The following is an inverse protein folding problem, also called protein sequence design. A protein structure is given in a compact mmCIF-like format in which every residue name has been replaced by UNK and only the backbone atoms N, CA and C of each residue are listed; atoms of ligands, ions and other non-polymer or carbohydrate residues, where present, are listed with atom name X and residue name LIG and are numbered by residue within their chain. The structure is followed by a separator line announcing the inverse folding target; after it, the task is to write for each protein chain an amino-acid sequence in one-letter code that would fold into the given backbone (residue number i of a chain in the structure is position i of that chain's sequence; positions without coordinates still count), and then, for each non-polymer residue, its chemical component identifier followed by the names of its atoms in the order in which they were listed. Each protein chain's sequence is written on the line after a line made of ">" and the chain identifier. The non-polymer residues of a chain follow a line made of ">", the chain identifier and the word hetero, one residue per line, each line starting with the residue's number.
data_IF_033886892986
#
_entry.id   IF_033886892986
#
_cell.length_a   1.000
_cell.length_b   1.000
_cell.length_c   1.000
_cell.angle_alpha   90.00
_cell.angle_beta   90.00
_cell.angle_gamma   90.00
#
_symmetry.space_group_name_H-M   'P 1'
#
loop_
_entity.id
_entity.type
_entity.pdbx_description
1 polymer ?
#
# COMPACT_ATOMS: atom_id res chain seq x y z
N UNK A 1 2.87 -24.97 5.01
CA UNK A 1 3.29 -24.53 3.54
C UNK A 1 4.27 -25.58 3.14
N UNK A 2 4.02 -26.11 1.74
CA UNK A 2 5.51 -26.52 1.82
C UNK A 2 5.99 -25.08 0.78
N UNK A 3 7.48 -25.50 0.96
CA UNK A 3 8.15 -23.82 0.11
C UNK A 3 7.99 -24.29 -1.18
N UNK A 4 7.56 -23.25 -2.00
CA UNK A 4 7.05 -22.63 -3.30
C UNK A 4 5.91 -22.96 -4.12
N UNK A 5 4.65 -23.44 -3.12
CA UNK A 5 3.19 -23.24 -3.64
C UNK A 5 2.56 -21.99 -3.65
N UNK A 6 3.29 -21.27 -4.56
CA UNK A 6 2.61 -19.98 -4.32
C UNK A 6 1.38 -19.47 -4.40
N UNK A 7 0.45 -20.55 -5.62
CA UNK A 7 -0.57 -20.45 -5.45
C UNK A 7 -1.47 -20.79 -4.44
N UNK A 8 -1.29 -21.69 -3.83
CA UNK A 8 -1.64 -22.24 -2.86
C UNK A 8 -2.00 -21.26 -1.65
N UNK A 9 -0.94 -20.58 -1.69
CA UNK A 9 -0.48 -19.54 -0.71
C UNK A 9 -1.37 -18.05 -0.99
N UNK A 10 -1.70 -18.39 -2.40
CA UNK A 10 -2.43 -16.76 -2.82
C UNK A 10 -3.45 -17.25 -2.44
N UNK A 11 -4.44 -18.54 -2.48
CA UNK A 11 -6.11 -18.52 -2.70
C UNK A 11 -5.98 -18.94 -0.72
N UNK A 12 -5.17 -19.31 -0.44
CA UNK A 12 -4.88 -18.96 1.00
C UNK A 12 -5.56 -17.78 1.65
N UNK A 13 -4.46 -16.50 1.07
CA UNK A 13 -4.94 -15.15 2.06
C UNK A 13 -6.05 -14.90 1.29
N UNK A 14 -6.71 -15.22 -0.29
CA UNK A 14 -7.66 -14.81 -1.20
C UNK A 14 -8.82 -15.15 0.15
N UNK A 15 -8.81 -16.22 0.74
CA UNK A 15 -10.03 -17.11 2.25
C UNK A 15 -10.01 -16.32 3.04
N UNK A 16 -8.62 -15.76 3.62
CA UNK A 16 -8.34 -14.91 4.32
C UNK A 16 -9.07 -13.30 4.46
N UNK A 17 -8.91 -12.87 3.58
CA UNK A 17 -8.58 -11.00 3.45
C UNK A 17 -9.45 -10.52 2.19
N UNK A 18 -9.12 -10.75 0.94
CA UNK A 18 -9.30 -10.33 -0.42
C UNK A 18 -10.95 -10.93 -0.71
N UNK A 19 -10.96 -12.05 -0.88
CA UNK A 19 -12.34 -12.86 -1.17
C UNK A 19 -12.85 -12.49 -2.61
N UNK A 20 -12.09 -12.34 -4.03
CA UNK A 20 -12.76 -12.34 -5.12
C UNK A 20 -12.31 -13.72 -5.93
N UNK A 21 -11.68 -14.38 -5.23
CA UNK A 21 -11.77 -15.64 -6.13
C UNK A 21 -12.44 -16.89 -5.88
N UNK A 22 -12.66 -16.62 -4.33
CA UNK A 22 -13.15 -17.58 -3.20
C UNK A 22 -14.61 -18.37 -3.29
N UNK A 23 -15.48 -16.94 -4.00
CA UNK A 23 -16.80 -17.15 -4.35
C UNK A 23 -17.63 -17.95 -3.36
N UNK A 24 -17.25 -17.07 -1.57
CA UNK A 24 -17.83 -16.58 -0.23
C UNK A 24 -16.95 -16.05 0.57
N UNK A 25 -17.87 -14.78 1.28
CA UNK A 25 -17.09 -13.90 2.16
C UNK A 25 -15.70 -14.54 2.95
N UNK A 26 -14.41 -13.62 2.66
CA UNK A 26 -13.36 -14.19 2.89
C UNK A 26 -13.31 -14.24 4.80
N UNK A 27 -12.42 -14.54 5.40
CA UNK A 27 -12.72 -15.08 6.95
C UNK A 27 -12.79 -13.67 7.48
N UNK A 28 -11.99 -12.73 7.34
CA UNK A 28 -11.86 -11.49 7.76
C UNK A 28 -13.42 -10.54 8.07
N UNK A 29 -13.88 -10.92 6.81
CA UNK A 29 -15.25 -10.14 6.65
C UNK A 29 -16.64 -10.99 7.89
N UNK A 30 -16.46 -12.23 7.47
CA UNK A 30 -17.00 -12.90 8.55
C UNK A 30 -17.02 -13.25 9.97
N UNK A 31 -15.48 -12.80 10.59
CA UNK A 31 -15.00 -12.51 11.50
C UNK A 31 -15.55 -10.99 12.32
N UNK A 32 -15.46 -10.02 11.67
CA UNK A 32 -15.25 -8.79 11.72
C UNK A 32 -16.55 -7.91 11.42
N UNK A 33 -17.34 -8.69 10.43
CA UNK A 33 -18.10 -8.08 9.87
C UNK A 33 -17.95 -6.64 9.27
N UNK A 34 -17.21 -6.55 8.65
CA UNK A 34 -16.01 -5.37 7.58
C UNK A 34 -15.90 -6.07 6.47
N UNK A 35 -16.18 -5.48 5.24
CA UNK A 35 -16.09 -6.08 4.07
C UNK A 35 -14.67 -4.68 3.62
N UNK A 36 -14.03 -3.73 4.64
CA UNK A 36 -13.23 -2.78 3.75
C UNK A 36 -12.09 -3.14 4.88
N UNK A 37 -10.98 -3.57 4.45
CA UNK A 37 -10.12 -4.03 5.19
C UNK A 37 -8.73 -2.89 4.31
N UNK A 38 -9.45 -2.07 3.77
CA UNK A 38 -8.30 -0.79 3.18
C UNK A 38 -8.24 0.25 4.62
N UNK A 39 -9.27 0.36 6.07
CA UNK A 39 -9.04 1.61 6.62
C UNK A 39 -10.19 1.08 7.73
N UNK A 40 -9.31 0.50 8.99
CA UNK A 40 -9.90 -0.64 9.77
C UNK A 40 -11.19 0.81 10.85
N UNK A 41 -11.10 1.99 10.13
CA UNK A 41 -12.22 2.79 10.79
C UNK A 41 -13.37 2.72 10.07
N UNK A 42 -13.77 1.81 8.75
CA UNK A 42 -14.72 2.28 8.09
C UNK A 42 -14.98 0.30 8.01
N UNK A 43 -16.20 0.11 7.94
CA UNK A 43 -16.84 -1.06 8.06
C UNK A 43 -17.35 -1.98 6.08
N UNK A 44 -17.61 -1.01 5.29
CA UNK A 44 -17.87 -0.58 4.07
C UNK A 44 -17.27 0.09 3.10
N UNK A 45 -17.00 0.04 1.94
CA UNK A 45 -16.18 0.24 1.01
C UNK A 45 -16.57 2.02 0.58
N UNK A 46 -16.25 2.77 0.49
CA UNK A 46 -16.73 4.30 0.26
C UNK A 46 -17.34 4.36 -1.08
N UNK A 47 -18.42 5.11 -1.26
CA UNK A 47 -19.18 4.84 -2.25
C UNK A 47 -18.62 6.09 -4.02
N UNK A 48 -17.62 6.32 -3.19
CA UNK A 48 -16.86 7.04 -4.33
C UNK A 48 -15.64 6.09 -4.98
N UNK A 49 -15.59 5.36 -4.52
CA UNK A 49 -14.59 4.26 -5.11
C UNK A 49 -15.11 3.78 -6.53
N UNK A 50 -16.67 3.87 -6.48
CA UNK A 50 -17.04 3.47 -7.98
C UNK A 50 -17.13 4.71 -9.01
N UNK A 51 -17.38 5.79 -8.53
CA UNK A 51 -17.59 6.78 -9.28
C UNK A 51 -16.54 6.96 -10.52
N UNK A 52 -15.15 7.08 -10.41
CA UNK A 52 -14.09 6.98 -11.64
C UNK A 52 -14.66 6.22 -12.76
N UNK A 53 -14.77 4.68 -12.52
CA UNK A 53 -14.94 3.81 -13.35
C UNK A 53 -16.30 4.65 -14.37
N UNK A 54 -17.64 4.96 -13.47
CA UNK A 54 -18.82 5.65 -14.23
C UNK A 54 -18.52 6.68 -14.89
N UNK A 55 -17.66 7.53 -14.73
CA UNK A 55 -16.96 9.02 -15.27
C UNK A 55 -16.15 8.57 -16.62
N UNK A 56 -15.62 7.30 -16.31
CA UNK A 56 -14.91 6.75 -17.55
C UNK A 56 -15.67 6.56 -18.91
N UNK A 57 -17.05 5.83 -18.30
CA UNK A 57 -17.89 5.20 -19.50
C UNK A 57 -18.37 6.23 -19.78
N UNK A 58 -18.67 7.60 -19.68
CA UNK A 58 -19.38 8.52 -20.32
C UNK A 58 -18.98 8.50 -21.78
N UNK A 59 -20.17 9.13 -22.78
CA UNK A 59 -19.29 8.98 -24.10
C UNK A 59 -18.54 10.42 -24.49
N UNK A 60 -18.81 11.13 -23.81
CA UNK A 60 -18.31 12.55 -23.66
C UNK A 60 -16.15 12.65 -22.90
N UNK A 61 -16.08 12.12 -21.63
CA UNK A 61 -14.93 11.38 -21.37
C UNK A 61 -14.47 10.51 -22.27
N UNK A 62 -14.80 9.14 -22.88
CA UNK A 62 -14.33 8.10 -23.96
C UNK A 62 -13.71 9.21 -25.15
N UNK A 63 -14.07 10.02 -25.71
CA UNK A 63 -14.21 10.47 -26.61
C UNK A 63 -12.79 11.64 -26.66
N UNK A 64 -13.05 12.61 -25.11
CA UNK A 64 -11.72 13.52 -24.94
C UNK A 64 -10.34 12.55 -24.47
N UNK A 65 -10.33 11.38 -24.18
CA UNK A 65 -8.77 10.67 -23.67
C UNK A 65 -8.86 9.97 -24.89
N UNK A 66 -9.58 10.04 -25.77
CA UNK A 66 -9.19 9.15 -27.42
C UNK A 66 -9.67 7.33 -26.76
N UNK A 67 -9.71 6.73 -26.21
CA UNK A 67 -10.07 5.30 -25.96
C UNK A 67 -10.82 4.66 -27.16
N UNK A 68 -11.68 4.91 -27.97
CA UNK A 68 -12.47 4.44 -29.24
C UNK A 68 -13.21 3.83 -28.37
N UNK A 69 -13.80 2.03 -28.57
CA UNK A 69 -15.07 1.48 -28.10
C UNK A 69 -14.01 0.51 -27.04
N UNK A 70 -12.84 0.58 -26.05
CA UNK A 70 -12.30 -0.25 -25.39
C UNK A 70 -12.91 0.07 -24.20
N UNK A 71 -13.81 -0.94 -23.51
CA UNK A 71 -14.57 -0.40 -22.09
C UNK A 71 -13.52 -0.54 -20.69
N UNK A 72 -14.08 0.31 -19.85
CA UNK A 72 -13.06 0.44 -18.75
C UNK A 72 -12.86 -0.96 -18.40
N UNK A 73 -12.07 -1.50 -17.72
CA UNK A 73 -11.89 -2.88 -17.09
C UNK A 73 -11.35 -3.03 -16.08
N UNK A 74 -12.29 -3.55 -14.33
CA UNK A 74 -11.36 -4.23 -13.14
C UNK A 74 -10.43 -4.87 -13.29
N UNK A 75 -9.83 -5.87 -14.11
CA UNK A 75 -8.57 -6.32 -14.21
C UNK A 75 -8.71 -7.48 -13.95
N UNK A 76 -9.91 -8.69 -13.41
CA UNK A 76 -10.28 -9.61 -12.89
C UNK A 76 -9.45 -10.62 -13.69
N UNK A 77 -8.98 -10.82 -15.34
CA UNK A 77 -8.95 -11.46 -16.03
C UNK A 77 -7.11 -11.13 -15.74
N UNK A 78 -6.86 -10.38 -15.03
CA UNK A 78 -4.66 -10.01 -15.36
C UNK A 78 -4.97 -10.74 -14.18
N UNK A 79 -5.49 -10.72 -13.03
CA UNK A 79 -5.36 -11.16 -11.45
C UNK A 79 -5.01 -12.55 -11.68
N UNK A 80 -6.15 -13.09 -12.19
CA UNK A 80 -6.51 -14.77 -12.16
C UNK A 80 -4.87 -14.96 -13.30
N UNK A 81 -4.28 -14.34 -14.02
CA UNK A 81 -3.20 -15.04 -14.51
C UNK A 81 -1.66 -14.77 -13.87
N UNK A 82 -1.95 -14.03 -12.79
CA UNK A 82 -0.78 -13.94 -12.04
C UNK A 82 -0.78 -13.89 -10.63
N UNK A 83 -1.85 -15.38 -10.06
CA UNK A 83 -2.09 -15.91 -8.29
C UNK A 83 -1.07 -16.02 -8.11
N UNK A 84 -0.46 -17.07 -8.69
CA UNK A 84 1.20 -17.64 -8.58
C UNK A 84 2.38 -17.36 -8.54
N UNK A 85 1.88 -15.88 -8.83
CA UNK A 85 3.36 -14.56 -8.80
C UNK A 85 2.68 -13.43 -7.23
N UNK A 86 1.77 -13.51 -7.19
CA UNK A 86 1.42 -12.57 -5.75
C UNK A 86 1.98 -12.68 -4.76
N UNK A 87 2.24 -14.48 -4.57
CA UNK A 87 2.76 -14.43 -3.14
C UNK A 87 4.47 -14.75 -3.68
N UNK A 88 4.93 -14.41 -4.47
CA UNK A 88 6.41 -14.49 -4.51
C UNK A 88 6.98 -13.32 -3.88
N UNK A 89 8.38 -13.77 -3.39
CA UNK A 89 8.69 -12.72 -2.89
C UNK A 89 9.54 -12.49 -3.34
N UNK A 90 9.24 -10.69 -3.45
CA UNK A 90 10.51 -9.30 -3.93
C UNK A 90 11.79 -9.17 -3.05
N UNK A 91 11.59 -9.45 -1.53
CA UNK A 91 12.78 -9.35 -1.18
C UNK A 91 14.42 -9.54 -1.93
N UNK A 92 14.86 -10.28 -2.28
CA UNK A 92 16.05 -10.27 -3.01
C UNK A 92 16.68 -9.23 -4.12
N UNK A 93 15.00 -8.95 -4.41
CA UNK A 93 15.64 -7.47 -5.17
C UNK A 93 16.23 -6.03 -4.07
N UNK A 94 15.31 -6.18 -3.36
CA UNK A 94 15.70 -4.92 -2.24
C UNK A 94 17.73 -4.38 -1.95
N UNK A 95 18.23 -5.42 -1.69
CA UNK A 95 19.83 -5.04 -1.66
C UNK A 95 20.22 -4.39 -2.75
N UNK A 96 19.87 -4.69 -3.74
CA UNK A 96 20.53 -4.21 -4.84
C UNK A 96 19.35 -3.07 -5.41
N UNK A 97 18.41 -2.40 -4.93
CA UNK A 97 18.07 -1.41 -5.26
C UNK A 97 18.30 -0.40 -4.25
N UNK A 98 19.01 -1.05 -3.00
CA UNK A 98 19.22 -0.03 -2.18
C UNK A 98 20.77 -0.04 -2.15
N UNK A 99 21.60 -0.45 -3.04
CA UNK A 99 22.90 -0.40 -3.23
C UNK A 99 23.02 0.96 -4.24
N UNK A 100 21.90 1.11 -5.47
CA UNK A 100 21.84 1.89 -6.61
C UNK A 100 20.54 3.13 -6.49
N UNK A 101 19.52 2.68 -5.47
CA UNK A 101 18.65 3.77 -5.64
C UNK A 101 17.94 4.72 -4.05
N UNK A 102 17.51 6.36 -4.30
CA UNK A 102 17.16 6.36 -3.16
C UNK A 102 15.53 5.35 -3.06
N UNK A 103 14.83 4.70 -1.73
CA UNK A 103 13.64 3.74 -1.66
C UNK A 103 12.68 4.12 -0.69
N UNK A 104 11.69 5.47 -1.10
CA UNK A 104 11.01 5.17 0.05
C UNK A 104 9.37 4.20 0.00
N UNK A 105 9.65 3.93 1.61
CA UNK A 105 8.44 2.86 1.76
C UNK A 105 7.08 3.39 2.64
N UNK A 106 6.22 3.63 2.26
CA UNK A 106 5.50 4.07 3.41
C UNK A 106 3.99 2.83 2.93
N UNK A 107 3.87 3.51 4.55
CA UNK A 107 2.09 2.98 4.93
C UNK A 107 1.38 3.70 5.93
N UNK A 108 -0.48 3.61 5.58
CA UNK A 108 -0.56 4.08 5.99
C UNK A 108 -0.94 3.41 7.55
N UNK A 109 -1.36 4.12 8.45
CA UNK A 109 -1.56 3.87 9.88
C UNK A 109 -2.41 2.26 9.79
N UNK A 110 -3.68 3.12 8.97
CA UNK A 110 -5.21 2.12 9.61
C UNK A 110 -5.19 0.95 8.68
N UNK A 111 -4.16 0.54 7.94
CA UNK A 111 -4.07 -0.30 7.10
C UNK A 111 -4.00 -1.56 7.70
N UNK A 112 -5.38 -2.87 6.87
CA UNK A 112 -5.24 -4.22 7.44
C UNK A 112 -5.24 -4.78 6.63
N UNK A 113 -4.67 -5.11 5.58
CA UNK A 113 -3.97 -5.91 4.06
C UNK A 113 -2.48 -5.42 4.32
N UNK A 114 -1.99 -4.72 4.40
CA UNK A 114 -0.41 -4.18 4.24
C UNK A 114 -0.22 -3.36 5.21
N UNK A 115 -0.42 -3.93 6.55
CA UNK A 115 -0.46 -2.48 7.59
C UNK A 115 1.25 -2.23 7.96
N UNK A 116 1.34 -0.87 8.38
CA UNK A 116 2.60 -0.60 8.97
C UNK A 116 3.42 -1.18 9.76
N UNK A 117 2.91 -2.41 10.30
CA UNK A 117 3.90 -3.63 11.17
C UNK A 117 4.26 -4.83 10.07
N UNK A 118 3.64 -4.89 9.48
CA UNK A 118 4.26 -5.66 8.43
C UNK A 118 5.00 -5.65 7.51
N UNK A 119 4.93 -4.39 6.77
CA UNK A 119 5.85 -3.60 6.12
C UNK A 119 7.37 -3.40 7.58
N UNK A 120 7.30 -3.00 8.49
CA UNK A 120 8.62 -2.77 9.32
C UNK A 120 8.98 -4.25 9.46
N UNK A 121 8.46 -5.14 9.51
CA UNK A 121 9.56 -6.91 10.22
C UNK A 121 9.65 -7.08 8.72
N UNK A 122 9.43 -6.70 7.18
CA UNK A 122 9.81 -7.22 6.31
C UNK A 122 10.98 -5.90 6.10
N UNK A 123 11.33 -5.17 6.11
CA UNK A 123 12.48 -4.14 6.25
C UNK A 123 13.13 -4.63 6.94
N UNK A 124 12.85 -4.72 8.05
CA UNK A 124 13.67 -5.50 9.49
C UNK A 124 14.28 -6.84 8.81
N UNK A 125 13.80 -7.45 8.16
CA UNK A 125 14.28 -8.71 7.49
C UNK A 125 15.52 -8.48 6.84
N UNK A 126 15.10 -7.65 5.84
CA UNK A 126 15.99 -7.48 4.69
C UNK A 126 17.40 -7.35 5.05
N UNK A 127 18.95 -8.13 4.32
CA UNK A 127 20.24 -8.38 4.53
C UNK A 127 20.74 -7.12 3.29
N UNK A 128 20.87 -6.38 4.30
CA UNK A 128 21.64 -4.74 3.07
C UNK A 128 22.69 -4.15 4.25
N UNK A 129 23.80 -3.11 3.05
CA UNK A 129 24.60 -2.68 3.95
C UNK A 129 24.11 -1.89 4.89
N UNK A 130 23.26 -0.94 4.98
CA UNK A 130 22.79 0.11 5.81
C UNK A 130 21.70 -0.56 7.27
N UNK A 131 21.59 -2.08 7.02
CA UNK A 131 20.50 -3.12 7.76
C UNK A 131 20.88 -2.50 9.32
N UNK A 132 22.22 -2.27 9.60
CA UNK A 132 22.11 -1.95 11.41
C UNK A 132 22.01 -0.37 11.63
N UNK A 133 22.58 0.77 10.45
CA UNK A 133 21.40 1.76 10.70
C UNK A 133 20.34 1.76 11.06
N UNK A 134 19.27 0.83 9.92
CA UNK A 134 18.05 1.00 10.06
C UNK A 134 17.46 0.55 11.27
N UNK A 135 18.23 -0.55 11.75
CA UNK A 135 18.01 -0.95 13.62
C UNK A 135 17.97 -0.25 14.27
N UNK A 136 18.76 0.71 14.16
CA UNK A 136 19.24 1.53 15.46
C UNK A 136 18.77 2.89 15.05
N UNK A 137 18.15 2.77 14.29
CA UNK A 137 17.56 3.85 13.59
C UNK A 137 15.90 4.39 14.42
N UNK A 138 16.09 5.78 14.79
CA UNK A 138 14.71 6.07 15.75
C UNK A 138 13.90 6.78 14.63
N UNK A 139 12.47 6.55 15.22
CA UNK A 139 11.22 7.18 14.11
C UNK A 139 11.49 8.57 14.43
N UNK A 140 11.60 9.65 13.34
CA UNK A 140 11.41 10.91 13.77
C UNK A 140 9.98 11.31 14.08
N UNK A 141 9.27 12.45 14.34
CA UNK A 141 8.17 13.03 14.46
C UNK A 141 8.13 14.06 13.35
N UNK A 142 7.03 13.44 12.30
CA UNK A 142 7.06 14.60 10.77
C UNK A 142 5.40 15.30 10.86
N UNK A 143 5.62 16.58 10.62
CA UNK A 143 4.48 17.55 10.81
C UNK A 143 4.79 18.30 9.26
N UNK A 144 3.53 18.15 9.07
CA UNK A 144 3.67 19.32 7.57
C UNK A 144 3.88 20.73 7.93
N UNK A 145 3.27 21.30 8.92
CA UNK A 145 4.44 22.85 9.49
C UNK A 145 4.75 22.38 10.80
N UNK A 146 6.13 23.20 11.44
CA UNK A 146 6.63 22.85 12.46
C UNK A 146 5.91 23.40 13.64
N UNK A 147 4.95 24.16 13.24
CA UNK A 147 3.54 25.06 14.55
C UNK A 147 2.51 23.90 14.31
N UNK A 148 2.53 22.99 13.36
CA UNK A 148 0.76 22.05 13.86
C UNK A 148 1.18 21.33 14.67
N UNK A 149 -0.52 21.64 15.71
CA UNK A 149 -0.78 20.80 17.10
C UNK A 149 -0.83 19.18 16.43
N UNK A 150 -1.36 18.81 15.28
CA UNK A 150 -1.29 17.20 14.79
C UNK A 150 -0.18 17.07 14.19
N UNK A 151 0.15 15.38 14.60
CA UNK A 151 0.95 14.83 13.91
C UNK A 151 1.27 14.30 12.51
N UNK A 152 1.66 14.61 11.39
CA UNK A 152 1.11 14.08 10.02
C UNK A 152 1.80 12.57 9.67
N UNK A 153 3.28 11.91 10.64
CA UNK A 153 3.24 11.02 10.92
C UNK A 153 4.40 10.46 10.94
N UNK A 154 5.33 9.60 11.17
CA UNK A 154 6.72 9.41 11.66
C UNK A 154 7.33 8.41 10.38
N UNK A 155 9.09 9.13 10.64
CA UNK A 155 9.62 8.56 9.66
C UNK A 155 11.02 8.22 10.09
N UNK A 156 11.44 6.87 9.40
CA UNK A 156 13.12 6.43 9.46
C UNK A 156 13.73 6.65 8.31
N UNK A 157 15.06 7.08 8.91
CA UNK A 157 15.97 7.09 7.53
C UNK A 157 16.99 6.18 7.57
N UNK A 158 17.56 5.68 6.89
CA UNK A 158 18.85 5.08 7.03
C UNK A 158 19.52 5.03 5.61
N UNK A 159 20.37 5.97 5.46
CA UNK A 159 20.97 6.04 4.21
C UNK A 159 19.99 6.64 3.19
N UNK A 160 19.99 5.12 2.09
CA UNK A 160 18.98 5.42 0.86
C UNK A 160 17.77 5.44 0.97
N UNK A 161 17.42 3.98 2.31
CA UNK A 161 16.36 4.16 2.82
C UNK A 161 15.21 5.08 3.60
N UNK A 162 14.44 5.48 3.00
CA UNK A 162 13.11 6.38 4.07
C UNK A 162 11.98 5.47 4.23
N UNK A 163 11.55 4.93 5.30
CA UNK A 163 10.10 4.89 5.73
C UNK A 163 9.76 5.48 6.48
N UNK A 164 8.24 5.79 6.33
CA UNK A 164 7.34 6.48 6.78
C UNK A 164 5.66 5.76 6.92
N UNK A 165 5.32 6.08 8.14
CA UNK A 165 3.74 5.99 8.61
C UNK A 165 3.12 6.86 8.83
N UNK A 166 2.00 6.80 7.50
CA UNK A 166 1.05 8.39 7.72
C UNK A 166 0.30 8.09 8.54
N UNK A 167 -0.19 9.14 9.53
CA UNK A 167 -1.08 8.70 10.45
C UNK A 167 -2.31 9.53 9.98
N UNK A 168 -3.42 8.14 10.43
CA UNK A 168 -4.76 8.57 10.00
C UNK A 168 -5.06 8.24 8.48
N UNK A 169 -4.09 7.39 8.09
CA UNK A 169 -4.77 6.82 6.90
C UNK A 169 -4.36 5.40 6.92
N UNK A 170 -5.51 4.86 6.14
CA UNK A 170 -5.37 3.47 5.77
C UNK A 170 -4.68 3.43 4.73
N UNK A 171 -5.10 2.11 3.68
CA UNK A 171 -4.59 1.11 2.55
C UNK A 171 -3.89 2.56 1.40
N UNK A 172 -4.74 3.39 1.15
CA UNK A 172 -4.94 4.37 0.19
C UNK A 172 -4.96 5.56 0.71
N UNK A 173 -3.47 5.96 1.01
CA UNK A 173 -2.80 7.21 1.98
C UNK A 173 -3.28 8.79 1.12
N UNK A 174 -3.31 8.54 -0.14
CA UNK A 174 -3.34 10.25 -1.05
C UNK A 174 -5.51 10.27 -0.86
N UNK A 175 -5.88 9.08 -0.74
CA UNK A 175 -7.65 9.12 -0.39
C UNK A 175 -7.97 9.82 1.10
N UNK A 176 -7.03 8.76 2.30
CA UNK A 176 -7.67 9.30 3.38
C UNK A 176 -6.49 10.33 4.38
N UNK A 177 -5.57 10.64 3.45
CA UNK A 177 -4.66 11.85 4.24
C UNK A 177 -4.20 12.91 2.67
N UNK A 178 -4.77 13.42 1.90
CA UNK A 178 -4.44 13.95 0.85
C UNK A 178 -2.97 14.85 0.74
N UNK A 179 -3.15 15.82 1.98
CA UNK A 179 -2.43 16.82 2.41
C UNK A 179 -0.74 16.31 2.28
N UNK A 180 -1.07 15.20 3.57
CA UNK A 180 -0.01 14.38 4.38
C UNK A 180 0.69 13.18 3.16
N UNK A 181 0.34 12.99 2.09
CA UNK A 181 0.81 12.01 1.15
C UNK A 181 1.13 13.24 0.17
N UNK A 182 0.76 14.20 0.04
CA UNK A 182 1.54 15.27 -0.85
C UNK A 182 2.89 15.68 -0.13
N UNK A 183 2.93 16.28 0.53
CA UNK A 183 3.88 16.60 1.33
C UNK A 183 5.05 15.30 2.00
N UNK A 184 4.38 14.31 2.10
CA UNK A 184 5.42 13.45 2.11
C UNK A 184 5.98 13.04 1.09
N UNK A 185 5.32 13.15 -0.29
CA UNK A 185 5.87 12.55 -1.60
C UNK A 185 7.56 13.83 -1.80
N UNK A 186 6.73 15.27 -1.31
CA UNK A 186 7.28 16.36 -2.19
C UNK A 186 8.74 16.62 -1.17
N UNK A 187 8.43 16.12 0.02
CA UNK A 187 9.94 16.21 1.07
C UNK A 187 10.78 15.22 0.55
N UNK A 188 10.24 13.87 0.04
CA UNK A 188 11.52 12.77 -0.30
C UNK A 188 11.60 12.80 -1.69
N UNK A 189 11.24 13.92 -2.57
CA UNK A 189 11.82 13.61 -3.86
C UNK A 189 12.75 15.10 -3.92
N UNK A 190 12.42 16.38 -3.09
CA UNK A 190 12.53 17.59 -3.15
C UNK A 190 13.83 17.51 -2.20
N UNK A 191 14.37 16.42 -1.55
CA UNK A 191 15.26 16.32 -0.14
C UNK A 191 14.94 16.99 0.78
N UNK A 192 13.95 18.00 1.25
CA UNK A 192 13.85 19.11 2.13
C UNK A 192 13.84 18.58 3.91
N UNK A 193 14.08 17.11 3.88
CA UNK A 193 13.71 16.62 5.42
C UNK A 193 12.14 16.78 5.52
N UNK A 194 11.87 15.80 7.05
CA UNK A 194 10.96 15.47 7.64
C UNK A 194 10.51 16.71 8.67
#
# INVERSE_FOLDING_TARGET
>A
MQTGDYLKAFHLWDALVNGDQTGFPPYFTNITGSSNYFNILRSDSPPEFVYYGQYLELAETRKNIHVGNITYGGGDKVEKMIEDDVMRSMKPLFPTLLANYKVLIYSGQLDVIIGATLSEAFLKSLEWDGRDKYLAAQKQVWKINPKDVEVAGFVREAGPLTQAIVRGAGHLVPYDQPDRGFDLLDRWITGRGY
#
